data_IF_786239471766
#
_entry.id   IF_786239471766
#
_cell.length_a   1.000
_cell.length_b   1.000
_cell.length_c   1.000
_cell.angle_alpha   90.00
_cell.angle_beta   90.00
_cell.angle_gamma   90.00
#
_symmetry.space_group_name_H-M   'P 1'
#
loop_
_entity.id
_entity.type
_entity.pdbx_description
1 polymer ?
#
# COMPACT_ATOMS: atom_id res chain seq x y z
N UNK A 1 -19.97 -27.09 75.42
CA UNK A 1 -19.08 -28.28 75.33
C UNK A 1 -19.84 -29.26 73.99
N UNK A 2 -19.47 -28.89 72.79
CA UNK A 2 -19.34 -29.92 71.93
C UNK A 2 -18.31 -29.67 70.82
N UNK A 3 -17.78 -30.01 70.47
CA UNK A 3 -16.90 -30.06 69.19
C UNK A 3 -17.66 -30.25 67.97
N UNK A 4 -17.32 -29.45 67.26
CA UNK A 4 -17.92 -30.30 65.61
C UNK A 4 -16.64 -30.51 65.16
N UNK A 5 -16.37 -31.49 64.71
CA UNK A 5 -15.21 -32.08 63.58
C UNK A 5 -15.80 -31.69 62.24
N UNK A 6 -14.74 -30.70 61.69
CA UNK A 6 -15.00 -30.65 60.05
C UNK A 6 -14.10 -31.77 59.26
N UNK A 7 -15.07 -32.14 58.45
CA UNK A 7 -14.82 -33.39 57.31
C UNK A 7 -13.97 -32.61 55.59
N UNK A 8 -13.11 -33.19 55.68
CA UNK A 8 -12.58 -32.32 54.41
C UNK A 8 -13.09 -32.66 52.79
N UNK A 9 -13.07 -31.70 52.02
CA UNK A 9 -14.14 -31.76 50.59
C UNK A 9 -12.98 -32.22 49.60
N UNK A 10 -13.23 -32.69 48.82
CA UNK A 10 -12.16 -33.40 48.21
C UNK A 10 -12.24 -32.58 47.00
N UNK A 11 -11.10 -31.87 46.55
CA UNK A 11 -10.81 -30.87 45.52
C UNK A 11 -11.16 -31.95 44.19
N UNK A 12 -11.51 -31.80 42.94
CA UNK A 12 -12.00 -32.31 41.65
C UNK A 12 -10.92 -31.40 41.02
N UNK A 13 -9.78 -31.46 41.10
CA UNK A 13 -9.34 -30.57 39.59
C UNK A 13 -9.23 -31.13 38.40
N UNK A 14 -10.73 -31.27 37.80
CA UNK A 14 -10.74 -31.55 36.03
C UNK A 14 -9.58 -30.46 35.39
N UNK A 15 -8.24 -31.02 34.78
CA UNK A 15 -7.52 -30.74 33.49
C UNK A 15 -8.51 -30.20 32.74
N UNK A 16 -8.01 -29.16 32.32
CA UNK A 16 -8.43 -28.30 31.14
C UNK A 16 -7.95 -29.62 29.70
N UNK A 17 -7.97 -30.33 28.78
CA UNK A 17 -7.63 -30.60 27.73
C UNK A 17 -6.74 -29.69 27.04
N UNK A 18 -5.37 -29.92 26.75
CA UNK A 18 -5.09 -29.32 25.84
C UNK A 18 -5.17 -28.88 24.45
N UNK A 19 -6.30 -28.17 23.87
CA UNK A 19 -6.29 -27.71 22.98
C UNK A 19 -5.55 -26.50 21.74
N UNK A 20 -4.70 -26.70 20.50
CA UNK A 20 -3.07 -26.10 20.21
C UNK A 20 -3.49 -24.77 20.72
N UNK A 21 -2.73 -23.90 21.34
CA UNK A 21 -2.80 -22.76 21.70
C UNK A 21 -2.57 -21.62 20.50
N UNK A 22 -3.95 -21.21 20.13
CA UNK A 22 -3.92 -19.75 19.88
C UNK A 22 -3.20 -19.21 20.00
N UNK A 23 -2.33 -18.44 20.29
CA UNK A 23 -1.77 -17.48 20.38
C UNK A 23 -2.70 -16.06 20.25
N UNK A 24 -3.00 -15.77 21.62
CA UNK A 24 -4.26 -14.96 22.08
C UNK A 24 -3.60 -13.56 21.33
N UNK A 25 -3.82 -12.64 20.84
CA UNK A 25 -3.48 -11.31 20.76
C UNK A 25 -3.53 -10.79 21.68
N UNK A 26 -2.30 -9.89 22.39
CA UNK A 26 -2.48 -9.57 23.92
C UNK A 26 -3.44 -8.42 23.55
N UNK A 27 -4.51 -8.09 24.44
CA UNK A 27 -5.81 -6.85 24.43
C UNK A 27 -5.34 -5.71 24.68
N UNK A 28 -4.33 -5.35 25.46
CA UNK A 28 -3.55 -4.32 25.89
C UNK A 28 -2.51 -3.83 24.50
N UNK A 29 -2.87 -4.09 23.46
CA UNK A 29 -2.12 -3.86 22.19
C UNK A 29 -3.49 -3.10 21.65
N UNK A 30 -4.67 -3.33 21.61
CA UNK A 30 -6.24 -3.14 20.85
C UNK A 30 -6.50 -1.74 20.72
N UNK A 31 -5.70 -0.35 21.32
CA UNK A 31 -5.89 1.09 21.42
C UNK A 31 -4.75 1.74 20.88
N UNK A 32 -3.72 1.18 20.83
CA UNK A 32 -2.63 2.18 20.12
C UNK A 32 -2.70 2.48 18.79
N UNK A 33 -3.05 3.66 18.74
CA UNK A 33 -2.89 4.43 17.48
C UNK A 33 -1.46 4.83 17.30
N UNK A 34 -1.14 4.11 15.89
CA UNK A 34 0.34 4.23 15.26
C UNK A 34 0.34 5.76 14.77
N UNK A 35 0.77 6.63 15.27
CA UNK A 35 1.37 7.75 14.60
C UNK A 35 2.21 7.48 13.41
N UNK A 36 3.31 7.30 13.52
CA UNK A 36 4.28 6.72 12.37
C UNK A 36 3.14 6.33 11.59
N UNK A 37 2.62 5.59 11.32
CA UNK A 37 1.47 4.41 10.26
C UNK A 37 0.63 5.43 10.06
N UNK A 38 0.18 6.43 10.42
CA UNK A 38 -0.68 7.39 9.88
C UNK A 38 0.31 8.65 9.13
N UNK A 39 1.22 9.08 9.65
CA UNK A 39 2.46 9.67 9.03
C UNK A 39 2.88 9.32 7.76
N UNK A 40 3.17 8.30 7.63
CA UNK A 40 3.90 6.80 6.87
C UNK A 40 2.75 7.10 5.39
N UNK A 41 1.50 7.03 5.95
CA UNK A 41 0.45 6.61 5.06
C UNK A 41 0.04 8.14 4.21
N UNK A 42 0.31 9.27 5.10
CA UNK A 42 0.29 10.34 4.73
C UNK A 42 1.41 10.96 3.33
N UNK A 43 2.63 10.43 4.01
CA UNK A 43 4.28 10.40 2.99
C UNK A 43 3.62 9.66 1.63
N UNK A 44 3.24 8.43 1.60
CA UNK A 44 3.01 7.73 0.69
C UNK A 44 2.01 8.61 -0.38
N UNK A 45 0.91 8.99 0.26
CA UNK A 45 -0.61 10.03 -0.77
C UNK A 45 0.21 11.32 -0.74
N UNK A 46 1.31 11.65 -0.28
CA UNK A 46 1.51 13.12 -0.61
C UNK A 46 2.19 13.07 -2.06
N UNK A 47 2.89 11.69 -2.01
CA UNK A 47 3.07 11.48 -3.40
C UNK A 47 2.40 11.19 -4.58
N UNK A 48 0.94 10.66 -3.84
CA UNK A 48 0.28 10.05 -5.13
C UNK A 48 -0.16 11.00 -5.73
N UNK A 49 -0.63 12.29 -4.90
CA UNK A 49 -1.53 13.68 -5.37
C UNK A 49 -0.68 14.46 -5.71
N UNK A 50 0.70 14.69 -5.78
CA UNK A 50 1.29 15.46 -5.82
C UNK A 50 2.73 15.75 -6.75
N UNK A 51 2.56 14.20 -6.64
CA UNK A 51 4.55 13.82 -7.19
C UNK A 51 4.75 13.90 -8.78
N UNK A 52 3.91 13.96 -9.25
CA UNK A 52 3.74 14.40 -10.89
C UNK A 52 3.59 15.92 -10.88
N UNK A 53 2.64 16.21 -10.28
CA UNK A 53 3.01 17.89 -10.60
C UNK A 53 4.10 18.54 -10.01
N UNK A 54 5.13 17.94 -8.97
CA UNK A 54 6.23 18.63 -8.22
C UNK A 54 7.33 18.14 -9.56
N UNK A 55 6.96 16.69 -10.15
CA UNK A 55 8.43 16.43 -10.89
C UNK A 55 8.36 17.54 -11.83
N UNK A 56 6.59 17.90 -13.17
CA UNK A 56 7.30 18.29 -13.76
C UNK A 56 7.59 20.03 -13.24
N UNK A 57 7.21 20.42 -11.88
CA UNK A 57 7.54 22.10 -11.83
C UNK A 57 9.04 22.03 -11.68
N UNK A 58 9.66 20.48 -10.88
CA UNK A 58 10.94 20.94 -10.96
C UNK A 58 11.67 20.66 -12.17
N UNK A 59 10.92 19.93 -12.73
CA UNK A 59 11.77 20.07 -14.36
C UNK A 59 11.72 21.14 -15.62
N UNK A 60 10.75 22.58 -14.91
CA UNK A 60 10.82 23.32 -15.43
C UNK A 60 11.64 24.85 -15.19
N UNK A 61 12.63 24.11 -14.20
CA UNK A 61 13.21 25.21 -13.11
C UNK A 61 14.75 24.63 -14.04
N UNK A 62 15.12 24.14 -14.60
CA UNK A 62 15.90 23.82 -15.73
C UNK A 62 16.73 22.05 -15.32
N UNK A 63 17.65 22.10 -15.97
CA UNK A 63 18.57 20.77 -15.85
C UNK A 63 19.99 20.65 -15.50
N UNK A 64 19.80 21.03 -13.93
CA UNK A 64 21.40 20.95 -13.27
C UNK A 64 20.98 19.32 -12.66
N UNK A 65 22.82 19.11 -12.70
CA UNK A 65 22.36 17.68 -12.00
C UNK A 65 21.77 17.62 -11.05
N UNK A 66 21.27 18.14 -9.85
CA UNK A 66 20.61 17.99 -8.92
C UNK A 66 19.08 17.48 -9.05
N UNK A 67 18.90 18.54 -10.15
CA UNK A 67 17.66 19.01 -10.58
C UNK A 67 17.06 17.76 -11.42
N UNK A 68 18.09 17.09 -12.33
CA UNK A 68 17.99 15.92 -12.95
C UNK A 68 17.67 15.08 -12.18
N UNK A 69 18.38 14.29 -11.08
CA UNK A 69 18.53 13.67 -10.45
C UNK A 69 17.37 13.41 -9.67
N UNK A 70 16.68 14.53 -8.64
CA UNK A 70 15.17 14.44 -8.26
C UNK A 70 14.17 14.29 -9.37
N UNK A 71 14.00 14.73 -10.54
CA UNK A 71 12.96 14.39 -11.70
C UNK A 71 12.91 13.37 -12.09
N UNK A 72 14.85 12.47 -11.95
CA UNK A 72 14.53 11.20 -12.42
C UNK A 72 13.75 10.00 -11.18
N UNK A 73 13.93 10.36 -9.84
CA UNK A 73 13.63 9.56 -9.11
C UNK A 73 12.11 10.06 -8.97
N UNK A 74 11.54 11.11 -8.87
CA UNK A 74 10.19 11.40 -9.12
C UNK A 74 9.30 10.85 -10.10
N UNK A 75 9.59 10.25 -11.08
CA UNK A 75 9.31 9.78 -12.20
C UNK A 75 9.35 8.12 -12.30
N UNK A 76 8.20 7.86 -13.13
CA UNK A 76 8.31 5.75 -13.14
C UNK A 76 9.10 5.47 -13.52
N UNK A 77 10.20 4.41 -13.51
CA UNK A 77 10.95 4.04 -14.78
C UNK A 77 10.13 3.44 -15.97
N UNK A 78 10.53 3.62 -17.00
CA UNK A 78 9.86 3.68 -18.23
C UNK A 78 9.83 1.89 -18.81
N UNK A 79 10.27 1.05 -18.46
CA UNK A 79 10.33 -0.18 -18.38
C UNK A 79 10.82 -0.77 -17.09
N UNK A 80 12.39 -1.32 -17.25
CA UNK A 80 13.37 -1.91 -16.42
C UNK A 80 13.73 -1.21 -15.53
N UNK A 81 13.76 -1.25 -14.45
CA UNK A 81 14.60 -0.36 -13.26
C UNK A 81 13.51 -0.45 -12.21
N UNK A 82 14.13 0.36 -11.07
CA UNK A 82 13.12 0.52 -9.56
C UNK A 82 13.57 2.55 -9.67
N UNK A 83 12.56 2.88 -9.24
CA UNK A 83 13.05 4.47 -8.79
C UNK A 83 12.14 4.77 -7.93
N UNK A 84 12.49 5.86 -6.77
CA UNK A 84 11.76 6.36 -5.36
C UNK A 84 10.23 6.15 -5.52
N UNK A 85 10.05 6.83 -7.15
CA UNK A 85 8.16 6.70 -7.21
C UNK A 85 7.81 5.11 -7.12
N UNK A 86 8.47 4.50 -7.95
CA UNK A 86 7.65 3.13 -8.39
C UNK A 86 7.40 2.26 -6.75
N UNK A 87 8.36 2.70 -5.53
CA UNK A 87 8.04 2.10 -3.96
C UNK A 87 6.85 2.52 -3.80
N UNK A 88 6.50 3.48 -4.00
CA UNK A 88 5.06 4.49 -2.91
C UNK A 88 3.62 3.61 -3.51
N UNK A 89 3.33 3.15 -4.12
CA UNK A 89 2.47 2.21 -4.38
C UNK A 89 2.13 1.29 -3.57
N UNK A 90 4.01 0.11 -3.75
CA UNK A 90 4.15 -0.89 -2.95
C UNK A 90 4.04 -0.20 -1.17
N UNK A 91 4.34 0.66 -1.17
CA UNK A 91 4.46 1.08 0.49
C UNK A 91 3.17 1.58 0.81
N UNK A 92 2.12 1.70 0.33
CA UNK A 92 0.79 2.12 0.73
C UNK A 92 -0.14 0.25 0.59
N UNK A 93 0.28 -0.41 -0.15
CA UNK A 93 -0.28 -1.92 0.20
C UNK A 93 0.26 -2.14 1.17
N UNK A 94 1.54 -2.21 1.65
CA UNK A 94 2.27 -2.51 2.71
C UNK A 94 1.49 -2.16 4.27
N UNK A 95 0.84 -0.67 4.45
CA UNK A 95 0.59 0.24 4.81
C UNK A 95 -0.98 -0.56 5.84
N UNK A 96 -1.75 -0.82 4.30
CA UNK A 96 -3.28 -1.37 4.19
C UNK A 96 -3.07 -3.14 4.91
N UNK A 97 -1.99 -3.46 4.70
CA UNK A 97 -1.41 -4.73 4.98
C UNK A 97 -1.25 -4.22 6.76
N UNK A 98 -0.31 -4.04 7.70
CA UNK A 98 -0.61 -3.18 8.65
C UNK A 98 -1.37 -3.03 9.91
N UNK A 99 -2.49 -2.08 8.85
CA UNK A 99 -3.84 -1.67 9.17
C UNK A 99 -4.70 -2.84 9.50
N UNK A 100 -4.12 -4.04 8.91
CA UNK A 100 -5.47 -5.20 9.47
C UNK A 100 -5.52 -5.72 10.56
N UNK A 101 -4.12 -6.21 11.11
CA UNK A 101 -4.64 -6.50 12.56
C UNK A 101 -4.83 -5.69 13.53
N UNK A 102 -4.31 -4.43 13.71
CA UNK A 102 -5.03 -3.44 14.78
C UNK A 102 -6.72 -3.52 14.03
N UNK A 103 -7.19 -3.39 12.80
CA UNK A 103 -8.07 -3.25 13.37
C UNK A 103 -9.45 -4.16 13.72
N UNK A 104 -8.55 -5.62 13.10
CA UNK A 104 -9.60 -6.92 13.54
C UNK A 104 -9.44 -6.71 14.96
N UNK A 105 -7.95 -6.61 15.77
CA UNK A 105 -8.11 -6.93 17.19
C UNK A 105 -9.09 -5.84 17.81
N UNK A 106 -9.30 -4.48 17.43
CA UNK A 106 -10.28 -3.83 17.76
C UNK A 106 -11.96 -4.11 17.86
N UNK A 107 -11.92 -4.55 16.37
CA UNK A 107 -13.47 -4.64 16.54
C UNK A 107 -13.54 -6.68 16.78
N UNK A 108 -12.89 -7.34 17.29
CA UNK A 108 -13.25 -8.43 18.29
C UNK A 108 -13.62 -8.14 19.24
N UNK A 109 -13.26 -7.34 19.76
CA UNK A 109 -13.94 -6.87 20.81
C UNK A 109 -15.82 -6.73 21.14
N UNK A 110 -16.14 -5.97 20.26
CA UNK A 110 -17.33 -5.72 19.76
C UNK A 110 -18.36 -6.47 18.68
N UNK A 111 -17.66 -7.35 17.62
CA UNK A 111 -18.23 -8.18 16.72
C UNK A 111 -17.99 -9.82 16.79
N UNK A 112 -18.48 -10.40 16.13
CA UNK A 112 -17.99 -11.80 15.41
C UNK A 112 -17.33 -11.48 14.49
N UNK A 113 -16.63 -13.18 14.39
CA UNK A 113 -15.71 -13.11 12.67
C UNK A 113 -16.45 -12.95 11.78
N UNK A 114 -17.46 -13.97 11.58
CA UNK A 114 -18.73 -13.38 10.82
C UNK A 114 -19.08 -12.10 10.28
N UNK A 115 -19.62 -11.40 11.25
CA UNK A 115 -19.57 -9.80 11.09
C UNK A 115 -18.40 -8.97 10.95
N UNK A 116 -17.31 -9.50 11.25
CA UNK A 116 -15.66 -8.84 10.94
C UNK A 116 -15.09 -8.89 9.10
N UNK A 117 -15.63 -10.00 9.03
CA UNK A 117 -15.60 -10.62 7.44
C UNK A 117 -16.65 -9.92 6.60
N UNK A 118 -18.09 -9.51 7.37
CA UNK A 118 -18.80 -9.12 6.29
C UNK A 118 -18.71 -7.78 6.17
N UNK A 119 -18.05 -7.00 6.88
CA UNK A 119 -18.05 -6.03 7.04
C UNK A 119 -16.11 -5.42 5.92
N UNK A 120 -15.40 -6.43 6.03
CA UNK A 120 -14.33 -6.58 5.57
C UNK A 120 -14.45 -6.59 4.06
N UNK A 121 -15.47 -7.29 3.51
CA UNK A 121 -15.89 -7.42 2.16
C UNK A 121 -17.02 -6.63 1.67
N UNK A 122 -17.76 -5.83 2.32
CA UNK A 122 -18.49 -4.92 2.34
C UNK A 122 -17.36 -3.45 1.80
N UNK A 123 -16.36 -3.31 2.99
CA UNK A 123 -14.67 -2.38 2.74
C UNK A 123 -14.47 -2.58 1.44
N UNK A 124 -13.76 -3.72 1.20
CA UNK A 124 -13.17 -4.38 -0.28
C UNK A 124 -14.26 -3.80 -1.50
N UNK A 125 -15.58 -3.87 -1.27
CA UNK A 125 -15.91 -3.44 -2.64
C UNK A 125 -16.50 -2.50 -2.55
N UNK A 126 -16.87 -1.67 -1.85
CA UNK A 126 -16.73 0.03 -1.50
C UNK A 126 -15.32 0.15 -2.41
N UNK A 127 -14.28 -0.06 -1.90
CA UNK A 127 -12.75 0.33 -2.29
C UNK A 127 -12.91 0.01 -3.88
N UNK A 128 -13.27 -1.16 -4.23
CA UNK A 128 -13.63 -1.53 -5.55
C UNK A 128 -14.03 -0.77 -6.63
N UNK A 129 -15.59 -0.51 -5.89
CA UNK A 129 -16.09 0.56 -6.81
C UNK A 129 -15.68 1.47 -6.73
N UNK A 130 -15.06 2.26 -5.83
CA UNK A 130 -14.05 3.72 -5.81
C UNK A 130 -13.45 3.37 -6.89
N UNK A 131 -12.32 2.12 -7.12
CA UNK A 131 -11.24 2.39 -7.92
C UNK A 131 -11.89 2.79 -9.57
N UNK A 132 -13.25 1.73 -9.76
CA UNK A 132 -13.98 1.73 -11.03
C UNK A 132 -14.55 3.30 -11.45
N UNK A 133 -14.78 3.75 -10.16
CA UNK A 133 -15.37 5.35 -10.33
C UNK A 133 -14.37 6.19 -10.89
N UNK A 134 -13.01 5.80 -9.93
CA UNK A 134 -11.59 7.03 -10.56
C UNK A 134 -11.54 6.94 -12.15
N UNK A 135 -11.32 5.07 -12.46
CA UNK A 135 -10.94 5.18 -13.80
C UNK A 135 -11.97 5.62 -14.58
N UNK A 136 -13.38 5.36 -14.61
CA UNK A 136 -14.54 5.74 -15.44
C UNK A 136 -14.81 7.04 -15.57
N UNK A 137 -14.43 8.09 -14.61
CA UNK A 137 -14.44 9.26 -14.71
C UNK A 137 -12.67 10.26 -14.95
N UNK A 138 -11.61 9.31 -15.26
CA UNK A 138 -10.63 9.53 -15.99
C UNK A 138 -10.61 9.51 -17.71
N UNK A 139 -11.01 8.43 -17.82
CA UNK A 139 -11.32 7.69 -19.17
C UNK A 139 -12.74 8.30 -19.93
N UNK A 140 -13.87 8.72 -19.28
CA UNK A 140 -15.14 9.26 -19.84
C UNK A 140 -16.26 8.11 -20.04
N UNK A 141 -15.76 7.18 -19.43
CA UNK A 141 -16.54 5.64 -20.07
C UNK A 141 -16.92 4.61 -18.93
N UNK A 142 -17.57 3.93 -18.90
CA UNK A 142 -17.81 2.84 -17.79
C UNK A 142 -16.46 2.32 -18.09
N UNK A 143 -15.99 2.15 -16.62
CA UNK A 143 -14.58 0.82 -16.61
C UNK A 143 -15.40 0.27 -15.34
N UNK A 144 -15.43 -1.09 -15.06
CA UNK A 144 -15.97 -1.86 -13.90
C UNK A 144 -14.53 -2.90 -12.95
N UNK A 145 -14.29 -3.52 -14.46
CA UNK A 145 -13.89 -5.06 -13.69
C UNK A 145 -12.18 -5.18 -14.24
N UNK A 146 -11.76 -3.80 -15.05
CA UNK A 146 -10.59 -3.68 -15.33
C UNK A 146 -8.95 -4.00 -14.81
N UNK A 147 -9.44 -4.03 -13.45
CA UNK A 147 -8.44 -3.81 -12.52
C UNK A 147 -7.21 -2.99 -12.74
N UNK A 148 -7.54 -1.90 -13.50
CA UNK A 148 -6.62 -0.90 -14.03
C UNK A 148 -6.26 0.30 -12.92
N UNK A 149 -7.28 0.22 -11.58
CA UNK A 149 -6.91 1.23 -10.67
C UNK A 149 -6.35 0.67 -9.83
N UNK A 150 -4.99 1.55 -9.01
CA UNK A 150 -4.57 0.94 -7.93
C UNK A 150 -5.56 0.66 -6.92
N UNK A 151 -6.88 1.42 -6.27
CA UNK A 151 -8.11 0.63 -5.76
C UNK A 151 -8.06 -0.61 -5.39
N UNK A 152 -8.49 -1.14 -7.02
CA UNK A 152 -8.75 -2.59 -7.22
C UNK A 152 -8.16 -3.46 -6.48
N UNK A 153 -6.90 -3.49 -7.02
CA UNK A 153 -5.20 -4.06 -6.59
C UNK A 153 -5.58 -4.56 -4.76
N UNK A 154 -5.83 -2.88 -3.93
CA UNK A 154 -5.60 -2.93 -2.85
C UNK A 154 -6.74 -3.92 -2.40
N UNK A 155 -7.79 -3.28 -2.68
CA UNK A 155 -9.22 -3.95 -2.39
C UNK A 155 -9.29 -5.63 -2.40
N UNK A 156 -8.83 -6.47 -3.16
CA UNK A 156 -8.72 -7.53 -2.98
C UNK A 156 -7.67 -8.27 -2.18
N UNK A 157 -6.23 -7.42 -2.37
CA UNK A 157 -5.21 -7.82 -1.59
C UNK A 157 -5.85 -7.84 0.08
N UNK A 158 -6.48 -6.66 0.76
CA UNK A 158 -6.96 -6.47 1.63
C UNK A 158 -8.07 -7.36 2.16
N UNK A 159 -8.84 -7.59 1.23
CA UNK A 159 -9.67 -8.64 1.39
C UNK A 159 -8.99 -10.45 1.89
N UNK A 160 -8.37 -10.76 0.93
CA UNK A 160 -7.54 -11.77 1.43
C UNK A 160 -6.58 -11.89 1.93
N UNK A 161 -6.15 -10.83 2.71
CA UNK A 161 -5.46 -10.06 4.45
C UNK A 161 -6.52 -10.51 5.22
N UNK A 162 -7.55 -10.19 5.41
CA UNK A 162 -8.71 -10.85 6.26
C UNK A 162 -8.79 -12.10 6.76
N UNK A 163 -8.92 -12.56 5.41
CA UNK A 163 -9.42 -14.22 5.53
C UNK A 163 -8.18 -15.05 6.24
N UNK A 164 -7.12 -14.95 5.75
CA UNK A 164 -6.02 -15.20 6.91
C UNK A 164 -5.11 -14.46 8.00
N UNK A 165 -5.87 -13.26 8.49
CA UNK A 165 -5.44 -12.57 9.63
C UNK A 165 -5.70 -13.65 11.20
N UNK A 166 -6.14 -14.38 11.05
CA UNK A 166 -6.71 -15.29 12.26
C UNK A 166 -5.36 -17.14 12.13
N UNK A 167 -4.83 -17.00 10.68
CA UNK A 167 -4.09 -18.16 10.49
C UNK A 167 -2.92 -17.75 11.41
N UNK A 168 -1.68 -18.70 11.34
CA UNK A 168 0.06 -18.59 11.50
C UNK A 168 0.04 -18.08 11.24
N UNK A 169 1.00 -17.01 11.43
CA UNK A 169 2.23 -16.46 10.80
C UNK A 169 2.84 -16.73 9.47
N UNK A 170 3.30 -17.87 9.90
CA UNK A 170 4.26 -19.14 9.10
C UNK A 170 3.35 -19.05 8.26
N UNK A 171 2.15 -19.64 8.04
CA UNK A 171 0.84 -19.83 6.57
C UNK A 171 1.06 -18.81 5.99
N UNK A 172 0.90 -17.21 7.06
CA UNK A 172 1.10 -15.86 5.91
C UNK A 172 2.20 -15.74 5.18
N UNK A 173 3.29 -16.28 5.84
CA UNK A 173 4.73 -15.83 5.45
C UNK A 173 4.84 -17.12 4.01
N UNK A 174 4.41 -18.04 4.38
CA UNK A 174 4.71 -18.75 3.35
C UNK A 174 3.51 -18.44 2.22
N UNK A 175 2.30 -18.20 2.07
CA UNK A 175 1.36 -17.62 1.13
C UNK A 175 1.84 -16.73 0.56
N UNK A 176 2.54 -15.79 1.05
CA UNK A 176 3.39 -14.33 0.32
C UNK A 176 4.45 -14.58 -0.25
N UNK A 177 5.17 -15.81 0.48
CA UNK A 177 6.43 -15.95 -0.50
C UNK A 177 5.91 -17.04 -1.57
N UNK A 178 4.84 -18.38 -1.82
CA UNK A 178 4.45 -18.55 -2.62
C UNK A 178 3.65 -18.05 -3.68
N UNK A 179 3.06 -16.93 -3.45
CA UNK A 179 2.52 -16.28 -4.00
C UNK A 179 3.72 -15.52 -5.71
N UNK A 180 4.58 -14.53 -4.94
CA UNK A 180 5.68 -14.43 -5.51
C UNK A 180 6.46 -15.54 -6.55
N UNK A 181 6.78 -16.40 -5.56
CA UNK A 181 7.52 -17.73 -6.63
C UNK A 181 6.74 -18.22 -7.45
N UNK A 182 5.51 -19.26 -7.19
CA UNK A 182 4.30 -19.14 -7.67
C UNK A 182 4.07 -18.18 -9.27
N UNK A 183 4.07 -16.99 -8.95
CA UNK A 183 3.92 -15.57 -9.80
C UNK A 183 5.33 -15.74 -10.95
N UNK A 184 6.43 -15.69 -10.16
CA UNK A 184 7.86 -15.54 -11.45
C UNK A 184 8.26 -17.08 -12.00
N UNK A 185 7.58 -18.20 -11.43
CA UNK A 185 7.33 -19.39 -12.06
C UNK A 185 6.47 -19.11 -13.67
N UNK A 186 5.58 -18.56 -13.04
CA UNK A 186 4.38 -18.60 -14.36
C UNK A 186 4.87 -17.95 -15.55
N UNK A 187 5.68 -16.84 -14.92
CA UNK A 187 5.82 -15.66 -16.12
C UNK A 187 7.88 -16.36 -16.79
N UNK A 188 8.14 -17.24 -15.76
CA UNK A 188 9.71 -17.59 -16.31
C UNK A 188 9.42 -18.88 -17.61
N UNK A 189 8.01 -19.47 -17.06
CA UNK A 189 7.79 -20.88 -18.08
C UNK A 189 7.01 -21.22 -18.59
N UNK A 190 5.78 -20.71 -18.23
CA UNK A 190 4.27 -20.54 -19.49
C UNK A 190 4.48 -19.58 -20.45
N UNK A 191 4.08 -20.41 -21.36
CA UNK A 191 3.95 -19.56 -23.33
C UNK A 191 2.87 -19.46 -23.35
N UNK A 192 2.53 -18.19 -24.14
CA UNK A 192 1.20 -17.74 -24.82
C UNK A 192 1.51 -17.47 -26.18
N UNK A 193 0.91 -17.91 -27.18
CA UNK A 193 0.67 -17.62 -28.48
C UNK A 193 1.46 -16.29 -29.30
N UNK A 194 2.81 -17.06 -29.66
CA UNK A 194 3.77 -15.77 -30.19
C UNK A 194 4.39 -14.80 -28.94
N UNK A 195 4.34 -15.72 -27.98
CA UNK A 195 5.27 -14.89 -26.53
C UNK A 195 5.79 -16.48 -26.06
N UNK A 196 7.35 -16.21 -26.04
CA UNK A 196 8.28 -17.12 -25.43
C UNK A 196 7.80 -17.04 -24.27
N UNK A 197 8.48 -17.76 -23.40
CA UNK A 197 8.54 -18.12 -21.82
C UNK A 197 9.60 -17.41 -21.12
N UNK A 198 9.42 -16.63 -20.41
CA UNK A 198 10.39 -15.71 -19.70
C UNK A 198 10.60 -14.53 -20.37
N UNK A 199 9.97 -14.28 -21.84
CA UNK A 199 9.55 -13.11 -22.30
C UNK A 199 9.31 -12.05 -21.38
N UNK A 200 9.80 -10.61 -20.56
CA UNK A 200 9.66 -9.64 -20.33
C UNK A 200 10.04 -8.68 -21.04
N UNK A 201 9.72 -8.27 -22.02
CA UNK A 201 9.72 -7.23 -23.11
C UNK A 201 8.61 -6.24 -23.25
N UNK A 202 8.68 -5.54 -23.38
CA UNK A 202 7.26 -4.25 -23.34
C UNK A 202 6.76 -4.72 -24.76
N UNK A 203 5.20 -4.77 -24.10
CA UNK A 203 4.12 -5.28 -25.16
C UNK A 203 4.21 -6.80 -25.39
N UNK A 204 5.21 -7.22 -25.20
CA UNK A 204 5.54 -9.00 -25.83
C UNK A 204 5.81 -9.43 -24.40
N UNK A 205 4.98 -9.80 -23.60
CA UNK A 205 4.65 -10.45 -22.84
C UNK A 205 3.87 -11.23 -21.79
N UNK A 206 3.91 -12.63 -20.88
CA UNK A 206 2.70 -12.95 -20.83
C UNK A 206 1.58 -11.92 -20.13
N UNK A 207 2.09 -11.31 -19.35
CA UNK A 207 0.97 -10.36 -18.57
C UNK A 207 0.27 -9.27 -19.77
N UNK A 208 0.49 -8.72 -20.63
CA UNK A 208 0.42 -8.11 -21.68
C UNK A 208 -0.64 -8.93 -22.58
N UNK A 209 -0.60 -10.18 -23.07
CA UNK A 209 -1.08 -11.16 -23.21
C UNK A 209 -2.12 -11.55 -22.81
N UNK A 210 -2.36 -12.30 -21.31
CA UNK A 210 -3.69 -12.34 -20.34
C UNK A 210 -4.51 -11.48 -20.77
N UNK A 211 -3.68 -9.76 -20.28
CA UNK A 211 -4.95 -8.92 -20.30
C UNK A 211 -5.85 -9.03 -21.61
N UNK A 212 -5.33 -8.89 -22.81
CA UNK A 212 -6.03 -8.61 -24.10
C UNK A 212 -6.80 -9.47 -23.86
N UNK A 213 -6.34 -11.08 -23.85
CA UNK A 213 -6.88 -11.91 -23.93
C UNK A 213 -8.62 -12.16 -23.03
N UNK A 214 -8.55 -11.71 -21.97
CA UNK A 214 -8.83 -11.63 -20.96
C UNK A 214 -10.32 -10.34 -20.88
N UNK A 215 -9.87 -9.30 -21.41
CA UNK A 215 -10.22 -7.59 -21.87
C UNK A 215 -10.45 -7.48 -22.90
N UNK A 216 -9.73 -7.84 -23.98
CA UNK A 216 -10.04 -7.84 -25.54
C UNK A 216 -9.42 -6.49 -25.93
N UNK A 217 -8.91 -6.50 -26.58
CA UNK A 217 -8.17 -5.54 -27.95
C UNK A 217 -8.90 -4.15 -27.81
N UNK A 218 -10.34 -4.46 -28.31
CA UNK A 218 -11.17 -2.67 -27.85
C UNK A 218 -10.60 -2.02 -26.76
N UNK A 219 -10.79 -3.22 -25.58
CA UNK A 219 -10.37 -2.17 -24.09
C UNK A 219 -9.14 -1.76 -23.77
N UNK A 220 -7.75 -2.54 -24.62
CA UNK A 220 -6.79 -2.06 -24.33
C UNK A 220 -6.05 -0.88 -25.51
N UNK A 221 -6.55 -0.88 -26.45
CA UNK A 221 -6.62 0.38 -27.67
C UNK A 221 -7.47 1.82 -26.52
N UNK A 222 -8.25 1.49 -25.77
CA UNK A 222 -9.08 2.73 -25.14
C UNK A 222 -8.47 2.92 -23.58
N UNK A 223 -7.61 2.39 -23.21
CA UNK A 223 -6.81 2.38 -21.80
C UNK A 223 -5.52 3.31 -22.35
N UNK A 224 -5.64 4.42 -21.28
CA UNK A 224 -4.18 5.75 -21.90
C UNK A 224 -3.36 4.83 -21.18
N UNK A 225 -3.16 4.14 -20.32
CA UNK A 225 -1.61 3.45 -20.08
C UNK A 225 -1.13 2.23 -20.81
N UNK A 226 -1.93 1.40 -21.55
CA UNK A 226 -1.80 0.39 -22.46
C UNK A 226 -0.69 0.85 -23.10
N UNK A 227 0.18 2.45 -23.68
CA UNK A 227 1.32 2.56 -24.32
C UNK A 227 2.42 2.88 -23.20
N UNK A 228 1.90 2.45 -22.00
CA UNK A 228 2.84 2.17 -20.79
C UNK A 228 3.59 0.71 -20.59
N UNK A 229 2.59 -0.18 -21.07
CA UNK A 229 2.75 -1.61 -20.67
C UNK A 229 2.26 -1.79 -19.46
N UNK A 230 1.52 -1.00 -19.00
CA UNK A 230 0.74 -1.14 -17.15
C UNK A 230 0.03 -2.92 -17.38
N UNK A 231 0.48 -3.95 -16.93
CA UNK A 231 -0.42 -5.21 -16.38
C UNK A 231 -1.42 -4.40 -15.69
N UNK A 232 -2.84 -5.56 -15.69
CA UNK A 232 -3.60 -5.24 -14.83
C UNK A 232 -4.39 -6.57 -14.14
N UNK A 233 -4.82 -7.98 -14.91
CA UNK A 233 -5.36 -8.77 -14.26
C UNK A 233 -4.50 -9.51 -13.76
N UNK A 234 -3.44 -9.77 -14.66
CA UNK A 234 -2.14 -10.94 -14.00
C UNK A 234 -1.32 -10.35 -12.99
N UNK A 235 -0.53 -9.04 -13.46
CA UNK A 235 -0.18 -8.62 -12.16
C UNK A 235 -0.71 -8.35 -10.99
N UNK A 236 -1.57 -8.36 -11.00
CA UNK A 236 -2.70 -7.87 -9.48
C UNK A 236 -2.43 -9.02 -8.31
N UNK A 237 -2.14 -10.43 -8.56
CA UNK A 237 -1.94 -11.58 -7.66
C UNK A 237 -0.77 -11.15 -7.00
N UNK A 238 0.68 -10.54 -7.17
CA UNK A 238 1.61 -10.65 -6.55
C UNK A 238 1.57 -9.52 -5.61
N UNK A 239 0.33 -8.40 -6.04
CA UNK A 239 0.49 -7.28 -5.18
C UNK A 239 -0.17 -7.97 -3.63
N UNK A 240 -0.82 -8.81 -3.58
CA UNK A 240 -1.31 -9.62 -2.56
C UNK A 240 0.46 -9.99 -1.55
N UNK A 241 0.87 -10.34 -1.73
CA UNK A 241 2.30 -10.50 -1.02
C UNK A 241 2.82 -9.71 -0.14
N UNK A 242 2.81 -8.00 -0.84
CA UNK A 242 3.20 -6.81 -0.13
C UNK A 242 2.02 -6.42 1.17
N UNK A 243 0.99 -6.66 0.76
CA UNK A 243 -0.16 -6.38 1.73
C UNK A 243 0.19 -7.73 2.77
N UNK A 244 0.31 -8.91 2.59
CA UNK A 244 0.94 -9.68 3.83
C UNK A 244 1.87 -10.00 4.28
N UNK A 245 3.12 -9.36 3.84
CA UNK A 245 4.06 -8.78 4.82
C UNK A 245 3.91 -7.41 5.11
N UNK A 246 3.29 -6.67 5.07
CA UNK A 246 2.33 -5.73 6.23
C UNK A 246 1.79 -6.03 7.03
N UNK A 247 0.89 -7.67 6.62
CA UNK A 247 -0.65 -8.04 7.91
C UNK A 247 0.55 -8.71 8.82
N UNK A 248 1.85 -9.53 8.50
CA UNK A 248 2.91 -9.82 9.56
C UNK A 248 4.01 -8.74 10.23
N UNK A 249 4.22 -7.73 9.42
CA UNK A 249 4.87 -6.49 10.50
C UNK A 249 3.61 -5.61 11.40
N UNK A 250 2.32 -6.08 10.98
CA UNK A 250 1.43 -5.33 12.16
C UNK A 250 1.06 -6.07 12.67
N UNK A 251 1.21 -7.66 12.82
CA UNK A 251 1.14 -8.57 13.88
C UNK A 251 2.53 -8.29 14.49
N UNK A 252 3.95 -8.66 14.38
CA UNK A 252 4.46 -7.97 14.95
C UNK A 252 4.38 -6.46 15.80
N UNK A 253 3.96 -5.47 15.11
CA UNK A 253 4.12 -4.05 16.12
C UNK A 253 2.71 -4.67 17.25
N UNK A 254 2.22 -5.34 17.30
CA UNK A 254 1.42 -5.61 18.18
C UNK A 254 2.24 -6.76 19.07
N UNK A 255 2.30 -7.22 18.65
CA UNK A 255 3.54 -8.30 19.92
C UNK A 255 4.07 -7.87 21.49
N UNK A 256 4.02 -8.29 22.45
CA UNK A 256 5.22 -8.00 23.33
C UNK A 256 6.58 -7.51 23.32
N UNK A 257 7.00 -7.44 22.20
CA UNK A 257 8.55 -7.12 22.05
C UNK A 257 8.46 -5.40 22.39
N UNK A 258 9.86 -5.29 22.61
CA UNK A 258 11.04 -3.97 22.62
C UNK A 258 10.00 -3.31 21.76
N UNK A 259 10.13 -2.01 21.41
CA UNK A 259 9.79 -1.25 20.26
C UNK A 259 10.99 -0.96 19.86
N UNK A 260 12.66 -0.99 19.89
CA UNK A 260 13.72 -1.19 19.83
C UNK A 260 13.63 -2.69 19.08
N UNK A 261 12.99 -3.76 19.59
CA UNK A 261 13.35 -4.92 19.03
C UNK A 261 12.32 -5.11 17.67
N UNK A 262 11.41 -4.68 17.83
CA UNK A 262 10.30 -4.28 16.74
C UNK A 262 11.23 -3.95 15.56
N UNK A 263 11.74 -2.53 15.63
CA UNK A 263 12.19 -1.61 14.61
C UNK A 263 13.88 -2.75 14.14
N UNK A 264 14.35 -3.94 15.02
CA UNK A 264 15.29 -4.33 14.42
C UNK A 264 14.55 -5.60 13.47
N UNK A 265 14.05 -5.95 13.70
CA UNK A 265 12.86 -7.36 12.65
C UNK A 265 12.53 -6.87 11.63
N UNK A 266 11.40 -5.05 11.63
CA UNK A 266 11.44 -4.14 10.14
C UNK A 266 12.53 -3.73 9.01
N UNK A 267 13.64 -3.97 10.30
CA UNK A 267 14.83 -3.51 9.45
C UNK A 267 15.35 -4.69 8.71
N UNK A 268 15.45 -5.88 9.82
CA UNK A 268 16.05 -7.30 9.27
C UNK A 268 15.10 -7.59 7.78
N UNK A 269 14.13 -7.61 8.04
CA UNK A 269 12.86 -8.07 6.90
C UNK A 269 13.02 -7.65 5.53
N UNK A 270 12.93 -5.76 5.60
CA UNK A 270 13.26 -5.06 4.79
C UNK A 270 14.75 -5.27 3.87
N UNK A 271 15.72 -5.60 4.73
CA UNK A 271 17.27 -5.54 4.05
C UNK A 271 17.42 -7.10 3.55
N UNK A 272 16.61 -8.07 4.50
CA UNK A 272 16.43 -9.16 3.60
C UNK A 272 15.74 -9.51 2.15
N UNK A 273 14.48 -8.94 2.39
CA UNK A 273 13.70 -8.17 1.02
C UNK A 273 14.60 -7.72 -0.36
N UNK A 274 15.41 -6.40 0.16
CA UNK A 274 16.23 -5.92 -0.75
C UNK A 274 17.25 -7.16 -1.36
N UNK A 275 18.29 -7.85 -0.31
CA UNK A 275 19.22 -8.89 -0.82
C UNK A 275 18.63 -9.80 -1.60
N UNK A 276 17.55 -10.26 -1.21
CA UNK A 276 16.75 -11.50 -2.23
C UNK A 276 16.54 -11.04 -3.60
N UNK A 277 15.34 -9.63 -3.17
CA UNK A 277 15.20 -9.34 -4.74
C UNK A 277 16.40 -8.51 -5.62
N UNK A 278 17.13 -7.80 -4.87
CA UNK A 278 18.79 -7.98 -5.90
C UNK A 278 19.25 -9.42 -6.11
N UNK A 279 19.39 -10.85 -5.48
CA UNK A 279 19.93 -11.56 -6.27
C UNK A 279 18.79 -11.88 -7.24
N UNK A 280 17.50 -11.89 -7.06
CA UNK A 280 16.53 -12.34 -7.89
C UNK A 280 16.86 -11.54 -9.24
N UNK A 281 17.11 -10.00 -8.89
CA UNK A 281 17.09 -9.59 -10.10
C UNK A 281 18.34 -9.43 -11.03
N UNK A 282 18.92 -10.33 -10.82
CA UNK A 282 20.03 -10.97 -11.75
C UNK A 282 19.60 -12.15 -12.75
N UNK A 283 18.26 -12.58 -12.68
CA UNK A 283 17.69 -13.58 -13.36
C UNK A 283 16.28 -12.70 -13.74
N UNK A 284 15.50 -12.45 -13.01
CA UNK A 284 14.24 -11.83 -13.61
C UNK A 284 14.43 -10.02 -13.10
N UNK A 285 13.96 -9.59 -14.50
CA UNK A 285 14.27 -7.99 -14.81
C UNK A 285 13.27 -7.17 -13.60
N UNK A 286 13.55 -6.23 -13.09
CA UNK A 286 12.43 -5.34 -12.09
C UNK A 286 12.10 -4.78 -13.05
N UNK A 287 10.64 -4.99 -13.23
CA UNK A 287 9.54 -4.14 -13.92
C UNK A 287 8.56 -4.07 -12.63
N UNK A 288 8.14 -2.73 -13.06
CA UNK A 288 6.81 -2.45 -11.60
C UNK A 288 5.71 -2.76 -12.80
N UNK A 289 5.67 -2.50 -14.01
CA UNK A 289 4.31 -3.03 -14.56
C UNK A 289 3.94 -3.82 -14.82
N UNK A 290 4.41 -4.95 -14.60
CA UNK A 290 4.37 -6.38 -14.52
C UNK A 290 4.30 -7.16 -13.41
N UNK A 291 5.00 -6.07 -12.23
CA UNK A 291 4.97 -6.67 -11.15
C UNK A 291 6.02 -7.76 -10.91
N UNK A 292 6.89 -8.00 -11.61
CA UNK A 292 7.93 -8.79 -11.69
C UNK A 292 7.99 -9.51 -9.92
N UNK A 293 8.87 -10.60 -9.79
CA UNK A 293 9.18 -10.92 -8.41
C UNK A 293 10.11 -10.12 -7.70
N UNK A 294 11.35 -10.01 -8.36
CA UNK A 294 12.41 -8.70 -8.16
C UNK A 294 12.20 -7.31 -7.99
N UNK A 295 10.66 -7.18 -8.82
CA UNK A 295 10.43 -5.60 -7.93
C UNK A 295 9.25 -6.21 -7.10
N UNK A 296 8.63 -6.83 -6.90
CA UNK A 296 7.72 -7.06 -5.43
C UNK A 296 9.01 -7.40 -3.90
N UNK A 297 10.02 -7.77 -4.30
CA UNK A 297 10.54 -8.15 -3.02
C UNK A 297 11.68 -6.70 -2.67
N UNK A 298 12.25 -6.47 -4.11
CA UNK A 298 12.57 -4.65 -3.78
C UNK A 298 12.23 -3.65 -3.83
N UNK A 299 11.03 -3.42 -4.05
CA UNK A 299 9.71 -2.61 -3.29
C UNK A 299 9.34 -2.41 -1.85
N UNK A 300 9.01 -3.79 -1.52
CA UNK A 300 8.53 -4.43 -0.17
C UNK A 300 9.50 -3.95 0.42
N UNK A 301 11.10 -4.23 0.31
CA UNK A 301 12.00 -4.17 1.52
C UNK A 301 12.35 -2.59 1.56
N UNK A 302 12.11 -1.47 0.28
CA UNK A 302 11.91 -0.43 0.21
C UNK A 302 11.01 0.36 1.43
N UNK A 303 9.58 -0.23 1.15
CA UNK A 303 8.85 0.06 2.20
C UNK A 303 8.84 -0.37 3.35
N UNK A 304 9.13 -1.55 3.91
CA UNK A 304 9.51 -1.92 4.83
C UNK A 304 10.61 -0.63 5.85
N UNK A 305 11.77 -0.55 4.71
CA UNK A 305 13.15 0.50 5.56
C UNK A 305 12.18 2.49 5.27
N UNK A 306 11.85 2.21 5.13
CA UNK A 306 10.31 4.13 4.84
C UNK A 306 9.21 3.78 6.19
N UNK A 307 8.96 2.99 6.39
CA UNK A 307 8.21 2.40 7.95
C UNK A 307 8.97 2.44 9.00
N UNK A 308 10.14 2.38 8.93
CA UNK A 308 11.17 1.99 9.68
C UNK A 308 11.81 2.80 10.17
N UNK A 309 11.74 4.26 9.29
CA UNK A 309 12.56 5.33 9.71
C UNK A 309 10.94 6.22 10.02
N UNK A 310 9.78 6.16 9.42
CA UNK A 310 8.85 6.75 10.77
C UNK A 310 8.59 6.25 11.78
N UNK A 311 8.57 4.81 12.11
CA UNK A 311 8.56 4.78 13.10
C UNK A 311 9.42 4.80 14.25
N UNK A 312 11.00 4.62 14.11
CA UNK A 312 12.19 5.06 14.73
C UNK A 312 11.70 6.16 15.33
N UNK A 313 11.58 7.37 14.20
CA UNK A 313 11.51 9.07 14.66
C UNK A 313 10.35 9.40 15.15
N UNK A 314 9.00 8.70 14.85
CA UNK A 314 8.13 8.69 15.72
C UNK A 314 7.70 8.26 16.74
N UNK A 315 7.85 6.73 16.60
CA UNK A 315 7.07 5.88 17.99
C UNK A 315 8.38 5.73 19.01
N UNK A 316 9.55 5.44 18.15
CA UNK A 316 10.92 5.57 18.90
C UNK A 316 11.04 6.60 19.53
N UNK A 317 11.70 7.58 19.03
CA UNK A 317 12.09 9.05 19.45
C UNK A 317 11.23 10.10 19.91
N UNK A 318 9.89 9.64 19.69
CA UNK A 318 9.64 10.70 19.86
C UNK A 318 8.45 12.25 19.16
N UNK A 319 9.46 12.36 18.03
CA UNK A 319 9.59 13.36 16.98
C UNK A 319 8.41 13.40 16.42
N UNK A 320 7.22 13.64 16.95
CA UNK A 320 6.12 14.14 16.08
C UNK A 320 5.71 15.32 15.73
N UNK A 321 6.61 16.29 15.91
CA UNK A 321 5.79 17.66 15.34
C UNK A 321 5.72 17.65 14.11
N UNK A 322 7.46 17.14 12.96
CA UNK A 322 7.00 17.44 12.02
C UNK A 322 6.32 16.59 10.80
N UNK A 323 5.60 15.27 11.76
CA UNK A 323 4.99 14.60 10.78
C UNK A 323 3.21 14.72 10.85
N UNK A 324 3.42 16.12 11.41
CA UNK A 324 1.89 16.68 11.37
C UNK A 324 1.42 16.96 10.27
N UNK A 325 1.74 17.59 9.42
CA UNK A 325 0.98 17.84 7.94
C UNK A 325 0.77 16.34 7.16
N UNK A 326 2.16 15.63 7.28
CA UNK A 326 1.31 13.81 7.09
C UNK A 326 0.23 13.17 7.67
N UNK A 327 0.09 13.28 8.63
CA UNK A 327 -1.00 13.14 9.52
C UNK A 327 -2.18 13.45 9.27
N UNK A 328 -1.99 14.67 8.89
CA UNK A 328 -3.24 15.32 8.44
C UNK A 328 -3.96 14.98 7.43
N UNK A 329 -2.96 14.36 6.04
CA UNK A 329 -3.38 13.84 5.12
C UNK A 329 -3.77 12.70 5.24
N UNK A 330 -2.33 11.51 5.90
CA UNK A 330 -2.98 10.29 6.28
C UNK A 330 -4.19 9.75 6.92
N UNK A 331 -4.99 10.83 7.48
CA UNK A 331 -6.28 10.37 8.05
C UNK A 331 -7.26 10.38 6.99
N UNK A 332 -7.39 11.11 5.88
CA UNK A 332 -8.16 11.22 4.82
C UNK A 332 -7.46 10.34 3.85
N UNK A 333 -6.74 9.99 3.69
CA UNK A 333 -5.84 9.50 2.28
C UNK A 333 -7.01 8.35 1.34
N UNK A 334 -7.94 8.35 1.62
CA UNK A 334 -9.18 7.75 0.59
C UNK A 334 -9.99 9.00 -0.18
N UNK A 335 -10.29 10.07 0.89
CA UNK A 335 -10.79 11.01 0.12
C UNK A 335 -10.44 11.94 -0.70
N UNK A 336 -8.75 12.41 -0.13
CA UNK A 336 -8.15 13.24 -1.12
C UNK A 336 -7.73 12.62 -2.38
N UNK A 337 -7.52 11.34 -2.59
CA UNK A 337 -7.27 10.11 -3.91
C UNK A 337 -7.98 10.13 -4.60
N UNK A 338 -9.54 10.05 -4.26
CA UNK A 338 -10.72 10.18 -4.90
C UNK A 338 -11.07 11.74 -5.23
N UNK A 339 -10.75 12.90 -4.56
CA UNK A 339 -11.12 14.24 -4.74
C UNK A 339 -10.11 14.61 -6.08
N UNK A 340 -9.22 14.24 -5.67
CA UNK A 340 -7.99 15.38 -6.86
C UNK A 340 -8.12 14.53 -8.07
N UNK A 341 -8.75 12.98 -8.19
CA UNK A 341 -9.03 12.23 -9.62
C UNK A 341 -10.07 12.79 -10.26
N UNK A 342 -11.17 13.19 -9.66
CA UNK A 342 -12.11 13.74 -9.80
C UNK A 342 -12.49 15.08 -9.88
N UNK A 343 -12.08 15.97 -9.42
CA UNK A 343 -11.85 17.67 -8.93
C UNK A 343 -10.63 17.95 -9.60
N UNK A 344 -10.05 18.23 -10.71
CA UNK A 344 -8.89 19.33 -11.26
C UNK A 344 -9.06 20.44 -10.48
N UNK A 345 -7.63 21.13 -9.34
CA UNK A 345 -7.42 22.36 -8.83
C UNK A 345 -7.05 22.97 -9.65
N UNK A 346 -6.64 22.71 -10.80
CA UNK A 346 -5.68 23.31 -11.61
C UNK A 346 -6.31 24.40 -12.52
N UNK A 347 -7.73 24.24 -13.36
CA UNK A 347 -7.90 25.33 -13.60
C UNK A 347 -8.51 26.85 -12.34
N UNK A 348 -8.88 26.00 -11.13
CA UNK A 348 -8.90 27.39 -10.18
C UNK A 348 -7.85 27.81 -9.81
N UNK A 349 -6.55 27.19 -9.40
CA UNK A 349 -5.58 28.00 -8.74
C UNK A 349 -5.07 28.63 -9.88
N UNK A 350 -4.73 28.11 -10.90
CA UNK A 350 -4.08 29.00 -12.70
C UNK A 350 -4.76 30.52 -12.54
N UNK A 351 -6.55 30.76 -11.89
CA UNK A 351 -6.65 31.97 -12.31
C UNK A 351 -5.86 32.66 -11.07
N UNK A 352 -5.63 32.49 -9.85
CA UNK A 352 -5.02 32.96 -9.28
C UNK A 352 -3.31 33.48 -9.10
N UNK A 353 -2.54 31.89 -9.82
CA UNK A 353 -1.22 31.54 -10.17
C UNK A 353 -0.65 32.48 -11.30
N UNK A 354 -1.83 32.59 -12.56
CA UNK A 354 -1.34 32.58 -13.90
C UNK A 354 -0.40 34.21 -14.13
N UNK A 355 -0.48 35.09 -13.27
CA UNK A 355 -0.05 36.34 -13.26
C UNK A 355 1.63 35.97 -13.30
N UNK A 356 1.90 34.86 -12.07
CA UNK A 356 3.19 34.74 -11.63
C UNK A 356 3.72 33.73 -12.34
N UNK A 357 3.15 32.65 -13.43
CA UNK A 357 3.57 31.88 -13.91
C UNK A 357 3.91 32.49 -15.48
N UNK A 358 3.21 33.63 -15.92
CA UNK A 358 3.12 34.88 -17.16
C UNK A 358 5.13 35.21 -16.87
N UNK A 359 5.00 35.69 -15.53
CA UNK A 359 6.36 36.55 -15.48
C UNK A 359 7.85 35.77 -15.29
N UNK A 360 7.59 34.74 -14.24
CA UNK A 360 8.51 33.88 -14.04
C UNK A 360 8.21 32.21 -14.42
N UNK A 361 7.92 31.90 -16.04
CA UNK A 361 7.77 30.96 -16.21
C UNK A 361 7.90 29.44 -16.08
N UNK A 362 9.71 29.78 -15.56
CA UNK A 362 10.41 28.14 -14.88
C UNK A 362 10.13 28.00 -13.67
N UNK A 363 9.90 28.91 -12.71
CA UNK A 363 9.54 28.68 -11.39
C UNK A 363 7.65 28.74 -11.07
N UNK A 364 7.35 29.79 -11.81
CA UNK A 364 6.18 29.62 -12.24
C UNK A 364 4.65 28.24 -11.89
N UNK A 365 5.66 27.47 -12.63
CA UNK A 365 5.07 25.86 -12.71
C UNK A 365 4.83 25.48 -11.63
N UNK A 366 6.50 25.21 -10.87
CA UNK A 366 6.39 25.01 -9.37
C UNK A 366 5.66 25.65 -8.34
N UNK A 367 5.66 26.86 -8.50
CA UNK A 367 4.73 27.21 -7.62
C UNK A 367 3.50 26.71 -7.70
N UNK A 368 2.86 26.84 -8.78
CA UNK A 368 1.36 26.50 -9.28
C UNK A 368 1.39 25.29 -8.36
N UNK A 369 1.97 24.39 -8.84
CA UNK A 369 2.08 22.62 -7.93
C UNK A 369 2.26 22.82 -6.57
N UNK A 370 2.72 23.70 -6.25
CA UNK A 370 2.85 23.64 -4.47
C UNK A 370 1.70 24.29 -4.12
N UNK A 371 1.52 25.74 -4.72
CA UNK A 371 -0.19 25.83 -4.49
C UNK A 371 -1.29 24.93 -4.20
N UNK A 372 -1.34 24.31 -5.70
CA UNK A 372 -2.59 23.45 -5.90
C UNK A 372 -2.35 22.24 -4.27
N UNK A 373 -1.03 21.70 -4.17
CA UNK A 373 -0.74 20.89 -2.65
C UNK A 373 -1.65 21.39 -1.82
N UNK A 374 -0.87 22.90 -1.73
CA UNK A 374 -1.10 24.16 -0.31
C UNK A 374 -2.75 24.17 0.02
N UNK A 375 -3.65 23.98 -0.94
CA UNK A 375 -4.85 24.02 -1.19
C UNK A 375 -5.86 23.26 -1.30
N UNK A 376 -5.26 21.47 -1.12
CA UNK A 376 -5.56 20.39 -0.84
C UNK A 376 -4.75 20.16 0.38
N UNK A 377 -4.01 20.11 0.81
CA UNK A 377 -4.01 20.14 2.23
C UNK A 377 -4.89 21.14 3.47
N UNK A 378 -5.16 22.44 2.84
CA UNK A 378 -5.94 23.25 3.88
C UNK A 378 -7.32 22.27 3.51
N UNK A 379 -7.63 21.96 2.76
CA UNK A 379 -9.02 21.40 2.89
C UNK A 379 -9.03 20.38 3.65
N UNK A 380 -7.97 19.41 3.58
CA UNK A 380 -7.46 18.65 4.86
C UNK A 380 -7.04 19.03 5.76
N UNK A 381 -6.79 19.79 6.52
CA UNK A 381 -6.95 20.08 7.71
C UNK A 381 -8.22 21.06 8.19
N UNK A 382 -9.23 21.59 7.21
CA UNK A 382 -9.92 21.91 7.62
C UNK A 382 -10.74 20.58 8.13
N UNK A 383 -10.81 19.77 7.12
CA UNK A 383 -11.55 18.28 7.24
C UNK A 383 -11.18 17.74 8.76
N UNK A 384 -10.23 17.76 9.34
CA UNK A 384 -8.99 17.04 10.58
C UNK A 384 -9.73 18.55 11.79
N UNK A 385 -10.02 19.84 11.64
CA UNK A 385 -10.47 20.37 12.83
C UNK A 385 -11.41 19.89 12.96
N UNK A 386 -12.73 19.84 11.79
CA UNK A 386 -13.86 18.96 12.09
C UNK A 386 -14.30 17.48 12.24
N UNK A 387 -12.77 17.39 12.80
CA UNK A 387 -13.31 15.46 13.07
C UNK A 387 -13.73 14.94 12.19
N UNK A 388 -13.59 15.15 10.94
CA UNK A 388 -15.10 14.76 9.58
C UNK A 388 -13.42 13.99 8.93
N UNK A 389 -13.64 12.67 9.39
CA UNK A 389 -12.85 11.17 8.83
C UNK A 389 -13.69 10.24 7.34
N UNK A 390 -13.35 10.43 6.41
CA UNK A 390 -13.57 9.46 5.13
C UNK A 390 -13.43 8.67 5.50
N UNK A 391 -13.64 7.00 5.87
CA UNK A 391 -13.79 6.27 5.95
C UNK A 391 -14.21 5.03 5.05
N UNK A 392 -13.64 3.93 4.11
CA UNK A 392 -14.51 2.96 3.13
C UNK A 392 -14.63 1.70 4.03
#
# INVERSE_FOLDING_TARGET
MASLVSLPVADARSSPATGPETERIPVSAAGQRLDSLDAFRGFAMLWIIGGEGLMLGLAALGHNRVIGTVVYQLSHSPWQGLRFYDCIWPSFMLIVGVSVPLSFAKRSLTQTYHQQLAHAAKRALVLFLLGSLRESVLLGSPYLIELSSALQPIAIAYFVAVLVVRKSWRFQAWLGAGIVAAYGLVLAFIRAPGISAGSYEFNHNLVHWVDIALLGQAHWDRWPFADEGWGTVLSMIPTISTTLLGLLIGELLMSARTKQNKARWIGGIGLGCLAIGFLTSLVVPVVMKMWTASYALLSAGWACLMLLVFYWLIDIRGYRKWAFPLTVIGMNAIFIYMFTSIIHLDPIVDVFTRGIVRVWPNSGLLFQQVTILAVEWVILFWMYKRKVFVKA
#
